data_IF_364950598071
#
_entry.id   IF_364950598071
#
_cell.length_a   1.000
_cell.length_b   1.000
_cell.length_c   1.000
_cell.angle_alpha   90.00
_cell.angle_beta   90.00
_cell.angle_gamma   90.00
#
_symmetry.space_group_name_H-M   'P 1'
#
loop_
_entity.id
_entity.type
_entity.pdbx_description
1 polymer ?
#
# COMPACT_ATOMS: atom_id res chain seq x y z
N UNK A 1 8.77 10.92 -34.31
CA UNK A 1 9.96 9.80 -33.63
C UNK A 1 8.67 9.57 -32.18
N UNK A 2 8.27 8.45 -32.69
CA UNK A 2 7.70 7.73 -31.53
C UNK A 2 8.36 7.14 -30.46
N UNK A 3 7.66 7.41 -28.67
CA UNK A 3 8.50 7.48 -27.96
C UNK A 3 8.34 5.58 -27.34
N UNK A 4 9.10 5.18 -27.91
CA UNK A 4 9.42 3.42 -26.82
C UNK A 4 9.21 3.83 -25.24
N UNK A 5 7.99 3.39 -24.60
CA UNK A 5 7.49 3.21 -23.03
C UNK A 5 8.63 2.05 -22.94
N UNK A 6 9.36 2.39 -22.37
CA UNK A 6 10.63 1.37 -22.06
C UNK A 6 9.48 0.52 -20.23
N UNK A 7 9.32 -0.42 -21.28
CA UNK A 7 8.53 -1.35 -20.23
C UNK A 7 9.73 -1.99 -19.49
N UNK A 8 10.26 -1.43 -18.02
CA UNK A 8 11.21 -2.44 -17.29
C UNK A 8 10.46 -3.46 -16.99
N UNK A 9 10.87 -4.58 -16.77
CA UNK A 9 10.07 -5.54 -16.80
C UNK A 9 10.89 -6.33 -15.54
N UNK A 10 10.54 -6.52 -14.26
CA UNK A 10 11.37 -7.46 -13.45
C UNK A 10 10.58 -8.62 -13.35
N UNK A 11 11.77 -10.00 -13.46
CA UNK A 11 11.44 -11.34 -13.55
C UNK A 11 11.14 -11.93 -12.09
N UNK A 12 10.01 -12.22 -11.39
CA UNK A 12 10.59 -13.29 -10.51
C UNK A 12 10.72 -14.69 -10.63
N UNK A 13 11.79 -15.54 -10.31
CA UNK A 13 12.18 -16.58 -10.52
C UNK A 13 11.79 -17.95 -8.64
N UNK A 14 11.11 -18.64 -9.12
CA UNK A 14 10.49 -19.54 -7.77
C UNK A 14 11.27 -20.69 -8.70
N UNK A 15 11.64 -21.46 -7.23
CA UNK A 15 11.75 -23.40 -7.38
C UNK A 15 10.45 -23.89 -6.36
N UNK A 16 9.70 -24.66 -7.19
CA UNK A 16 9.25 -25.39 -6.49
C UNK A 16 9.14 -26.97 -6.69
N UNK A 17 8.61 -27.71 -5.69
CA UNK A 17 8.64 -28.93 -5.78
C UNK A 17 7.64 -29.74 -7.10
N UNK A 18 8.40 -31.11 -7.46
CA UNK A 18 7.25 -31.66 -8.61
C UNK A 18 5.64 -31.84 -8.27
N UNK A 19 5.67 -32.03 -7.46
CA UNK A 19 4.54 -32.41 -6.67
C UNK A 19 3.25 -31.14 -6.90
N UNK A 20 4.38 -29.83 -6.46
CA UNK A 20 3.59 -28.67 -6.09
C UNK A 20 3.10 -28.06 -7.59
N UNK A 21 3.79 -28.26 -8.52
CA UNK A 21 4.13 -27.69 -10.25
C UNK A 21 2.93 -28.74 -11.00
N UNK A 22 2.62 -29.99 -10.04
CA UNK A 22 1.54 -30.91 -10.68
C UNK A 22 0.03 -30.13 -9.95
N UNK A 23 0.03 -29.83 -9.14
CA UNK A 23 -1.12 -29.41 -8.37
C UNK A 23 -1.47 -27.83 -8.99
N UNK A 24 -0.43 -26.94 -9.40
CA UNK A 24 -0.52 -26.13 -9.53
C UNK A 24 -1.22 -26.05 -11.12
N UNK A 25 -0.50 -26.77 -11.96
CA UNK A 25 -0.81 -27.41 -13.47
C UNK A 25 -2.67 -27.50 -13.30
N UNK A 26 -3.14 -28.43 -12.35
CA UNK A 26 -4.15 -29.43 -12.20
C UNK A 26 -5.45 -27.65 -12.14
N UNK A 27 -4.95 -27.23 -11.15
CA UNK A 27 -5.97 -25.72 -10.77
C UNK A 27 -5.76 -24.89 -12.03
N UNK A 28 -4.58 -24.68 -12.43
CA UNK A 28 -4.78 -23.83 -13.77
C UNK A 28 -5.78 -24.25 -15.07
N UNK A 29 -5.18 -26.01 -15.21
CA UNK A 29 -6.42 -25.70 -16.11
C UNK A 29 -7.89 -25.78 -16.23
N UNK A 30 -8.50 -26.28 -14.96
CA UNK A 30 -9.95 -25.91 -14.55
C UNK A 30 -10.38 -24.46 -14.35
N UNK A 31 -9.24 -23.82 -13.97
CA UNK A 31 -9.42 -22.18 -13.82
C UNK A 31 -9.12 -21.59 -15.04
N UNK A 32 -9.00 -22.28 -16.76
CA UNK A 32 -8.62 -21.79 -18.17
C UNK A 32 -7.35 -20.66 -17.92
N UNK A 33 -6.61 -20.98 -17.56
CA UNK A 33 -5.26 -19.50 -17.07
C UNK A 33 -3.97 -20.48 -17.22
N UNK A 34 -2.71 -19.46 -16.94
CA UNK A 34 -1.65 -20.11 -17.32
C UNK A 34 -1.10 -20.25 -15.85
N UNK A 35 -0.20 -21.05 -15.71
CA UNK A 35 0.59 -21.16 -14.25
C UNK A 35 1.04 -19.71 -13.69
N UNK A 36 1.95 -18.32 -14.48
CA UNK A 36 2.57 -17.62 -14.33
C UNK A 36 1.19 -16.38 -13.91
N UNK A 37 -0.16 -16.87 -14.23
CA UNK A 37 -1.56 -15.38 -14.09
C UNK A 37 -2.08 -16.12 -13.25
N UNK A 38 -1.68 -17.35 -12.58
CA UNK A 38 -2.58 -17.64 -11.51
C UNK A 38 -2.01 -17.61 -10.17
N UNK A 39 -0.34 -18.04 -10.62
CA UNK A 39 0.33 -17.59 -9.04
C UNK A 39 0.69 -15.85 -8.82
N UNK A 40 0.53 -14.98 -9.87
CA UNK A 40 0.81 -13.99 -9.48
C UNK A 40 -0.80 -13.52 -9.42
N UNK A 41 -1.70 -13.91 -9.59
CA UNK A 41 -2.82 -13.02 -9.04
C UNK A 41 -3.00 -13.67 -7.51
N UNK A 42 -2.90 -15.17 -7.26
CA UNK A 42 -3.09 -15.21 -5.89
C UNK A 42 -1.84 -14.67 -4.79
N UNK A 43 -0.36 -14.55 -5.60
CA UNK A 43 0.67 -13.62 -4.65
C UNK A 43 0.04 -12.32 -4.31
N UNK A 44 -0.52 -11.72 -5.75
CA UNK A 44 -0.88 -10.25 -5.32
C UNK A 44 -1.92 -9.98 -4.63
N UNK A 45 -3.03 -10.73 -4.36
CA UNK A 45 -4.09 -10.67 -3.73
C UNK A 45 -3.43 -10.91 -1.92
N UNK A 46 -2.80 -11.61 -1.59
CA UNK A 46 -2.05 -12.04 -0.50
C UNK A 46 -1.73 -10.92 0.32
N UNK A 47 -0.70 -10.16 -0.58
CA UNK A 47 0.21 -8.93 -0.52
C UNK A 47 0.09 -7.84 -0.45
N UNK A 48 -1.35 -7.75 -1.19
CA UNK A 48 -2.24 -6.59 -0.88
C UNK A 48 -3.06 -6.68 0.28
N UNK A 49 -3.22 -7.55 1.23
CA UNK A 49 -3.87 -7.86 2.36
C UNK A 49 -3.27 -7.44 3.44
N UNK A 50 -2.03 -7.99 3.24
CA UNK A 50 -0.91 -7.91 4.16
C UNK A 50 -0.14 -6.67 4.17
N UNK A 51 -0.23 -5.75 3.02
CA UNK A 51 -0.04 -4.01 2.83
C UNK A 51 -0.73 -3.75 3.88
N UNK A 52 -2.10 -4.02 3.10
CA UNK A 52 -3.21 -2.98 4.30
C UNK A 52 -3.61 -2.95 5.14
N UNK A 53 -3.54 -4.68 5.48
CA UNK A 53 -2.87 -4.69 7.43
C UNK A 53 -2.17 -3.89 7.91
N UNK A 54 -0.78 -3.42 7.25
CA UNK A 54 0.37 -2.38 8.04
C UNK A 54 0.10 -1.23 7.83
N UNK A 55 -0.28 -0.67 6.71
CA UNK A 55 -0.26 0.57 6.15
C UNK A 55 -1.58 1.46 6.12
N UNK A 56 -2.84 0.70 6.26
CA UNK A 56 -3.73 1.20 7.12
C UNK A 56 -3.78 1.19 8.48
N UNK A 57 -2.94 2.29 9.19
CA UNK A 57 -3.08 2.79 10.66
C UNK A 57 -4.74 2.53 10.59
N UNK A 58 -5.57 1.79 11.02
CA UNK A 58 -6.79 1.77 11.57
C UNK A 58 -6.78 2.77 12.75
N UNK A 59 -7.00 3.92 11.94
CA UNK A 59 -7.84 4.74 12.94
C UNK A 59 -8.66 4.16 13.50
N UNK A 60 -8.81 3.57 15.23
CA UNK A 60 -9.54 3.25 15.80
C UNK A 60 -10.65 3.95 15.92
N UNK A 61 -11.83 3.70 15.75
CA UNK A 61 -12.88 4.75 15.19
C UNK A 61 -13.00 5.80 17.02
N UNK A 62 -12.01 5.46 17.84
CA UNK A 62 -11.93 6.07 18.99
C UNK A 62 -11.07 7.13 18.33
N UNK A 63 -10.32 6.90 17.53
CA UNK A 63 -9.33 7.92 17.01
C UNK A 63 -10.08 9.02 16.27
N UNK A 64 -10.70 8.37 14.97
CA UNK A 64 -11.28 8.81 14.17
C UNK A 64 -12.24 10.04 14.56
N UNK A 65 -12.78 9.84 15.50
CA UNK A 65 -14.10 10.44 16.44
C UNK A 65 -13.11 11.61 17.46
N UNK A 66 -11.95 11.42 17.70
CA UNK A 66 -11.46 12.33 18.21
C UNK A 66 -10.83 13.11 17.51
N UNK A 67 -9.99 12.69 15.89
CA UNK A 67 -9.67 13.70 15.16
C UNK A 67 -10.64 14.84 14.53
N UNK A 68 -12.22 13.79 14.39
CA UNK A 68 -13.12 14.65 14.00
C UNK A 68 -13.66 15.68 14.86
N UNK A 69 -13.71 15.81 16.22
CA UNK A 69 -13.83 16.67 17.67
C UNK A 69 -12.76 17.57 17.64
N UNK A 70 -11.70 17.17 17.21
CA UNK A 70 -10.64 18.24 16.76
C UNK A 70 -10.64 19.14 15.72
N UNK A 71 -11.40 18.61 14.59
CA UNK A 71 -11.71 19.46 13.47
C UNK A 71 -12.61 20.54 14.01
N UNK A 72 -13.52 20.05 14.78
CA UNK A 72 -14.96 20.36 14.53
C UNK A 72 -15.09 21.91 15.81
N UNK A 73 -13.87 21.57 17.17
CA UNK A 73 -13.82 22.20 17.84
C UNK A 73 -12.14 22.15 18.31
N UNK A 74 -11.35 22.96 17.55
CA UNK A 74 -9.75 22.76 17.78
C UNK A 74 -9.71 23.92 18.92
N UNK A 75 -8.87 23.01 19.60
CA UNK A 75 -8.56 23.72 21.15
C UNK A 75 -7.56 24.98 20.33
N UNK A 76 -7.83 25.92 21.42
CA UNK A 76 -6.71 26.96 21.54
C UNK A 76 -5.54 26.71 21.40
N UNK A 77 -4.55 26.92 20.11
CA UNK A 77 -3.48 26.69 20.16
C UNK A 77 -2.04 27.01 21.01
N UNK A 78 -1.68 26.01 21.35
CA UNK A 78 -0.41 25.80 22.78
C UNK A 78 1.13 27.07 22.33
N UNK A 79 1.83 27.05 23.00
CA UNK A 79 3.42 27.91 22.93
C UNK A 79 3.47 27.26 21.89
N UNK A 80 4.22 25.81 21.87
CA UNK A 80 4.85 25.16 21.08
C UNK A 80 4.51 25.07 19.62
N UNK A 81 3.20 25.24 19.25
CA UNK A 81 2.41 25.44 17.90
C UNK A 81 2.53 27.16 17.84
N UNK A 82 2.26 27.76 18.54
CA UNK A 82 2.65 29.06 18.10
C UNK A 82 4.23 29.49 18.00
N UNK A 83 5.09 28.82 18.80
CA UNK A 83 6.55 29.10 18.30
C UNK A 83 7.15 28.44 16.65
N UNK A 84 6.35 26.91 16.74
CA UNK A 84 6.86 26.51 15.30
C UNK A 84 6.07 27.10 14.49
N UNK A 85 4.99 27.90 14.22
CA UNK A 85 4.10 28.69 13.09
C UNK A 85 5.20 29.58 13.03
N UNK A 86 5.92 30.58 14.13
CA UNK A 86 6.62 31.46 13.75
C UNK A 86 7.74 31.38 13.24
N UNK A 87 8.56 30.21 13.49
CA UNK A 87 9.51 29.60 12.57
C UNK A 87 8.85 28.91 11.18
N UNK A 88 8.25 28.52 10.69
CA UNK A 88 7.53 28.49 9.75
C UNK A 88 7.52 29.60 8.98
N UNK A 89 6.78 30.52 9.71
CA UNK A 89 6.65 32.19 9.05
C UNK A 89 7.84 32.66 8.55
N UNK A 90 8.80 32.70 9.13
CA UNK A 90 10.60 32.97 8.90
C UNK A 90 10.80 32.86 8.04
N UNK A 91 10.41 31.03 7.81
CA UNK A 91 10.96 30.33 6.47
C UNK A 91 10.56 30.49 5.04
N UNK A 92 9.20 31.55 4.88
CA UNK A 92 8.80 31.61 3.81
C UNK A 92 8.74 33.38 3.74
N UNK A 93 9.12 33.95 4.70
CA UNK A 93 9.26 35.18 4.05
C UNK A 93 10.67 35.66 3.60
N UNK A 94 11.39 34.79 4.15
CA UNK A 94 12.81 35.10 3.65
C UNK A 94 13.17 34.67 2.04
#
# INVERSE_FOLDING_TARGET
MARAINTTSDRISIRISRDDKEILQKATLLSKTTITDFVLKHVLYNAKEIVKEHEESSLSKNDLAFIMDLLDNPPAPNERLMKAAKTAQDLYDA
#
